data_IF_426264875446
#
_entry.id   IF_426264875446
#
_cell.length_a   1.000
_cell.length_b   1.000
_cell.length_c   1.000
_cell.angle_alpha   90.00
_cell.angle_beta   90.00
_cell.angle_gamma   90.00
#
_symmetry.space_group_name_H-M   'P 1'
#
loop_
_entity.id
_entity.type
_entity.pdbx_description
1 polymer ?
#
# COMPACT_ATOMS: atom_id res chain seq x y z
N UNK A 1 -34.97 29.95 42.14
CA UNK A 1 -34.65 31.01 40.36
C UNK A 1 -34.18 29.99 39.64
N UNK A 2 -34.62 30.06 38.83
CA UNK A 2 -33.62 29.34 37.76
C UNK A 2 -32.94 29.90 36.53
N UNK A 3 -32.16 29.92 35.90
CA UNK A 3 -31.03 29.59 35.18
C UNK A 3 -30.81 28.88 34.34
N UNK A 4 -30.83 28.03 32.72
CA UNK A 4 -31.17 28.39 32.10
C UNK A 4 -29.28 28.12 31.40
N UNK A 5 -28.55 26.93 31.10
CA UNK A 5 -28.09 26.82 29.95
C UNK A 5 -28.38 25.59 28.91
N UNK A 6 -28.95 26.28 28.11
CA UNK A 6 -29.27 25.27 26.75
C UNK A 6 -28.13 25.67 25.81
N UNK A 7 -28.06 24.73 24.79
CA UNK A 7 -27.70 24.82 23.42
C UNK A 7 -26.53 24.82 23.38
N UNK A 8 -26.05 23.67 22.70
CA UNK A 8 -25.28 23.87 21.60
C UNK A 8 -24.53 22.54 21.00
N UNK A 9 -25.78 21.17 20.52
CA UNK A 9 -25.55 20.25 19.90
C UNK A 9 -25.90 21.08 18.49
N UNK A 10 -25.00 21.30 17.78
CA UNK A 10 -25.27 21.35 16.04
C UNK A 10 -25.33 19.97 15.32
N UNK A 11 -26.04 19.50 15.11
CA UNK A 11 -26.18 17.87 14.67
C UNK A 11 -25.84 18.09 13.25
N UNK A 12 -24.40 17.62 12.91
CA UNK A 12 -24.10 17.57 11.87
C UNK A 12 -24.65 16.32 10.92
N UNK A 13 -25.63 16.73 10.41
CA UNK A 13 -26.95 15.68 10.19
C UNK A 13 -27.23 16.36 8.79
N UNK A 14 -26.59 16.61 7.69
CA UNK A 14 -27.68 17.22 6.40
C UNK A 14 -26.51 17.09 5.21
N UNK A 15 -26.83 16.08 4.33
CA UNK A 15 -26.82 16.07 2.58
C UNK A 15 -25.13 16.16 2.15
N UNK A 16 -25.06 15.52 1.66
CA UNK A 16 -24.61 14.82 0.27
C UNK A 16 -24.67 13.63 -0.29
N UNK A 17 -25.77 13.81 -0.56
CA UNK A 17 -26.38 12.85 -1.52
C UNK A 17 -25.78 12.85 -2.79
N UNK A 18 -25.00 11.28 -3.35
CA UNK A 18 -24.27 11.02 -4.41
C UNK A 18 -25.24 11.59 -5.41
N UNK A 19 -24.80 11.82 -6.27
CA UNK A 19 -25.38 12.54 -7.89
C UNK A 19 -25.97 11.42 -8.66
N UNK A 20 -27.04 11.19 -8.97
CA UNK A 20 -27.64 10.01 -9.84
C UNK A 20 -27.67 9.54 -10.85
N UNK A 21 -26.87 8.21 -11.49
CA UNK A 21 -26.05 7.84 -12.08
C UNK A 21 -26.98 8.38 -13.52
N UNK A 22 -26.52 9.16 -14.26
CA UNK A 22 -27.10 8.95 -15.66
C UNK A 22 -25.65 8.63 -16.96
N UNK A 23 -26.37 7.45 -17.32
CA UNK A 23 -25.49 6.68 -18.75
C UNK A 23 -25.34 7.69 -19.47
N UNK A 24 -23.84 7.72 -20.22
CA UNK A 24 -23.67 8.77 -20.93
C UNK A 24 -24.17 8.29 -22.60
N UNK A 25 -24.12 9.06 -23.26
CA UNK A 25 -24.41 8.70 -24.82
C UNK A 25 -23.30 8.52 -25.77
N UNK A 26 -23.75 7.19 -26.01
CA UNK A 26 -22.45 6.30 -26.95
C UNK A 26 -21.95 7.63 -27.94
N UNK A 27 -20.96 8.15 -27.71
CA UNK A 27 -20.02 8.92 -28.72
C UNK A 27 -18.30 8.28 -28.94
N UNK A 28 -18.58 8.32 -30.24
CA UNK A 28 -17.04 7.68 -30.78
C UNK A 28 -15.84 8.54 -29.86
N UNK A 29 -15.19 7.28 -29.38
CA UNK A 29 -14.09 8.17 -28.47
C UNK A 29 -12.74 8.18 -29.20
N UNK A 30 -12.17 9.23 -29.90
CA UNK A 30 -11.10 9.84 -30.52
C UNK A 30 -9.91 9.10 -29.62
N UNK A 31 -9.36 7.56 -30.12
CA UNK A 31 -8.22 7.67 -29.98
C UNK A 31 -6.94 8.45 -30.23
N UNK A 32 -6.42 8.99 -29.29
CA UNK A 32 -5.11 10.12 -29.32
C UNK A 32 -4.56 8.96 -28.78
N UNK A 33 -4.10 8.32 -29.12
CA UNK A 33 -2.47 7.52 -28.38
C UNK A 33 -1.47 8.42 -28.81
N UNK A 34 -1.08 9.57 -27.20
CA UNK A 34 -0.05 9.50 -27.28
C UNK A 34 1.30 8.28 -26.80
N UNK A 35 1.46 7.27 -27.35
CA UNK A 35 2.36 6.26 -27.61
C UNK A 35 3.80 7.03 -26.34
N UNK A 36 3.46 7.37 -25.54
CA UNK A 36 4.27 7.80 -24.36
C UNK A 36 5.38 6.23 -24.45
N UNK A 37 6.84 6.02 -24.70
CA UNK A 37 6.98 5.19 -24.02
C UNK A 37 7.68 5.05 -22.92
N UNK A 38 7.26 4.24 -22.15
CA UNK A 38 7.06 4.03 -20.77
C UNK A 38 8.21 3.66 -19.87
N UNK A 39 9.55 3.28 -20.85
CA UNK A 39 10.50 2.46 -20.72
C UNK A 39 10.33 1.65 -19.64
N UNK A 40 11.59 0.52 -19.25
CA UNK A 40 11.14 -0.46 -18.54
C UNK A 40 11.54 -0.07 -17.03
N UNK A 41 10.88 -0.64 -16.23
CA UNK A 41 10.94 -0.67 -15.01
C UNK A 41 11.60 -1.95 -14.05
N UNK A 42 11.99 -1.06 -12.79
CA UNK A 42 12.63 -2.42 -11.89
C UNK A 42 11.85 -3.03 -10.85
N UNK A 43 10.59 -2.12 -10.37
CA UNK A 43 10.18 -1.86 -9.60
C UNK A 43 8.57 -1.86 -10.24
N UNK A 44 7.79 -2.87 -10.07
CA UNK A 44 5.83 -2.57 -10.59
C UNK A 44 5.54 -2.51 -9.42
N UNK A 45 4.71 -1.30 -9.25
CA UNK A 45 3.70 -1.64 -8.05
C UNK A 45 2.40 -1.00 -8.78
N UNK A 46 1.21 -2.52 -8.58
CA UNK A 46 -0.04 -2.16 -9.18
C UNK A 46 -0.76 -2.59 -7.79
N UNK A 47 -1.82 -0.99 -8.00
CA UNK A 47 -2.52 -0.94 -7.12
C UNK A 47 -3.57 1.01 -7.00
N UNK A 48 -4.33 0.56 -6.36
CA UNK A 48 -4.84 2.21 -6.26
C UNK A 48 -3.94 2.90 -5.56
N UNK A 49 -3.59 4.48 -6.16
CA UNK A 49 -3.42 5.10 -5.53
C UNK A 49 -4.48 6.28 -4.77
N UNK A 50 -4.73 6.21 -3.34
CA UNK A 50 -5.67 7.28 -2.91
C UNK A 50 -5.44 8.39 -2.31
N UNK A 51 -6.67 8.75 -1.91
CA UNK A 51 -6.56 9.88 -1.19
C UNK A 51 -7.33 9.77 -0.29
N UNK A 52 -6.57 9.96 1.66
CA UNK A 52 -6.70 9.46 3.07
C UNK A 52 -7.01 11.05 3.48
N UNK A 53 -8.45 11.05 4.14
CA UNK A 53 -9.17 12.53 4.25
C UNK A 53 -9.04 12.69 6.05
N UNK A 54 -7.84 13.57 6.14
CA UNK A 54 -7.45 13.53 8.03
C UNK A 54 -7.81 15.26 8.30
N UNK A 55 -9.28 15.24 8.86
CA UNK A 55 -9.15 17.00 9.50
C UNK A 55 -9.33 17.94 8.59
N UNK A 56 -10.09 17.66 7.74
CA UNK A 56 -10.32 17.84 6.05
C UNK A 56 -9.53 18.07 5.18
N UNK A 57 -8.14 17.60 5.62
CA UNK A 57 -7.07 18.11 4.71
C UNK A 57 -7.14 16.35 3.80
N UNK A 58 -6.17 16.42 2.76
CA UNK A 58 -6.25 15.35 1.56
C UNK A 58 -4.44 14.91 1.44
N UNK A 59 -4.25 13.54 2.04
CA UNK A 59 -3.57 12.98 1.91
C UNK A 59 -3.27 12.49 1.21
N UNK A 60 -2.13 12.19 0.30
CA UNK A 60 -1.50 11.28 -0.47
C UNK A 60 -1.52 9.47 0.11
N UNK A 61 -2.41 8.78 -0.06
CA UNK A 61 -2.18 7.40 0.45
C UNK A 61 -2.61 6.45 -0.70
N UNK A 62 -2.70 4.94 -0.49
CA UNK A 62 -2.59 3.88 -0.96
C UNK A 62 -1.48 3.25 -0.94
N UNK A 63 -1.80 2.10 -0.85
CA UNK A 63 -0.25 0.85 -0.38
C UNK A 63 0.90 1.06 -2.04
N UNK A 64 0.02 1.37 -2.87
CA UNK A 64 0.93 1.41 -3.96
C UNK A 64 1.70 2.62 -4.39
N UNK A 65 1.41 3.71 -3.61
CA UNK A 65 2.12 5.14 -3.51
C UNK A 65 3.39 4.97 -2.85
N UNK A 66 2.69 4.49 -1.66
CA UNK A 66 4.26 4.11 -0.35
C UNK A 66 4.80 3.28 -0.98
N UNK A 67 4.79 1.98 -1.36
CA UNK A 67 5.57 1.26 -2.09
C UNK A 67 6.41 1.61 -3.36
N UNK A 68 6.10 2.54 -4.34
CA UNK A 68 6.86 3.34 -5.48
C UNK A 68 7.59 4.09 -5.28
N UNK A 69 7.23 5.15 -3.80
CA UNK A 69 7.70 5.87 -3.15
C UNK A 69 9.19 5.28 -2.75
N UNK A 70 9.23 4.13 -1.58
CA UNK A 70 9.99 3.62 -1.13
C UNK A 70 11.09 3.17 -2.21
N UNK A 71 10.80 2.10 -3.07
CA UNK A 71 11.24 1.82 -4.34
C UNK A 71 12.25 2.35 -4.93
N UNK A 72 11.63 3.47 -5.14
CA UNK A 72 12.42 4.98 -5.44
C UNK A 72 13.55 5.27 -5.03
N UNK A 73 13.37 5.93 -3.65
CA UNK A 73 13.93 5.86 -2.54
C UNK A 73 15.05 5.04 -2.55
N UNK A 74 15.20 3.76 -2.14
CA UNK A 74 16.09 2.25 -2.74
C UNK A 74 16.49 2.67 -4.16
N UNK A 75 16.54 3.34 -4.81
CA UNK A 75 17.10 3.05 -6.41
C UNK A 75 16.54 2.64 -7.32
N UNK A 76 15.80 2.08 -7.22
CA UNK A 76 14.94 1.33 -8.24
C UNK A 76 14.46 2.67 -9.63
N UNK A 77 14.25 1.94 -10.35
CA UNK A 77 13.48 2.52 -11.33
C UNK A 77 11.70 1.98 -11.44
N UNK A 78 11.01 2.92 -11.23
CA UNK A 78 9.89 2.34 -10.46
C UNK A 78 8.58 2.77 -11.68
N UNK A 79 7.51 1.71 -11.79
CA UNK A 79 6.45 2.15 -12.38
C UNK A 79 5.28 1.80 -11.22
N UNK A 80 3.96 2.55 -11.64
CA UNK A 80 2.77 2.64 -11.06
C UNK A 80 1.42 2.30 -11.81
N UNK A 81 1.17 1.11 -11.65
CA UNK A 81 -0.55 0.90 -12.71
C UNK A 81 -1.41 1.16 -11.86
N UNK A 82 -1.75 2.00 -11.86
CA UNK A 82 -3.06 2.63 -11.08
C UNK A 82 -4.07 2.74 -11.55
N UNK A 83 -5.57 3.16 -10.69
CA UNK A 83 -6.37 4.09 -11.57
C UNK A 83 -6.95 5.34 -10.68
N UNK A 84 -7.03 6.61 -10.76
CA UNK A 84 -7.25 7.62 -10.01
C UNK A 84 -7.47 8.46 -10.64
N UNK A 85 -8.23 9.70 -10.23
CA UNK A 85 -8.94 10.77 -11.18
C UNK A 85 -7.80 12.02 -9.54
N UNK A 86 -6.93 11.85 -10.35
CA UNK A 86 -6.02 12.93 -10.16
C UNK A 86 -6.24 14.66 -9.44
N UNK A 87 -5.93 14.98 -8.44
CA UNK A 87 -5.46 16.37 -8.31
C UNK A 87 -4.06 16.82 -8.35
N UNK A 88 -3.86 17.94 -9.02
CA UNK A 88 -2.46 17.99 -10.07
C UNK A 88 -1.21 17.85 -8.29
N UNK A 89 -1.11 18.27 -7.05
CA UNK A 89 -0.30 18.10 -5.94
C UNK A 89 -0.42 16.71 -5.53
N UNK A 90 -1.20 15.62 -5.74
CA UNK A 90 -0.45 14.63 -5.83
C UNK A 90 0.35 14.10 -6.34
N UNK A 91 -0.02 14.27 -8.01
CA UNK A 91 0.98 13.90 -8.96
C UNK A 91 2.13 13.90 -8.95
N UNK A 92 2.32 15.40 -8.02
CA UNK A 92 3.39 16.42 -8.11
C UNK A 92 5.00 15.54 -7.20
N UNK A 93 4.10 15.21 -5.78
CA UNK A 93 4.59 13.95 -5.13
C UNK A 93 4.87 13.02 -5.72
N UNK A 94 4.17 12.43 -6.68
CA UNK A 94 4.92 11.11 -7.47
C UNK A 94 5.69 11.00 -8.49
N UNK A 95 5.74 12.14 -8.82
CA UNK A 95 6.79 12.66 -9.77
C UNK A 95 7.83 12.88 -9.77
N UNK A 96 8.15 13.69 -8.26
CA UNK A 96 9.25 14.04 -8.17
C UNK A 96 9.47 15.54 -7.89
N UNK A 97 8.23 16.33 -8.19
CA UNK A 97 8.47 17.73 -8.58
C UNK A 97 8.39 18.53 -6.59
N UNK A 98 8.21 17.69 -5.63
CA UNK A 98 8.69 17.86 -4.62
C UNK A 98 9.87 17.69 -3.99
N UNK A 99 10.36 18.87 -3.94
CA UNK A 99 11.94 19.01 -3.48
C UNK A 99 12.05 18.07 -2.10
N UNK A 100 10.92 17.41 -1.32
CA UNK A 100 11.58 17.13 -0.02
C UNK A 100 11.50 15.67 -0.08
N UNK A 101 11.56 14.68 -1.32
CA UNK A 101 12.18 13.59 -1.73
C UNK A 101 13.35 13.99 -3.00
N UNK A 102 14.27 13.54 -2.85
CA UNK A 102 15.35 14.04 -3.72
C UNK A 102 15.84 12.46 -4.64
N UNK A 103 15.02 12.16 -5.91
CA UNK A 103 15.29 11.49 -6.60
C UNK A 103 15.52 12.01 -8.23
N UNK A 104 16.66 11.67 -8.82
CA UNK A 104 17.04 12.26 -9.77
C UNK A 104 16.16 11.64 -11.04
N UNK A 105 15.08 10.26 -10.64
CA UNK A 105 14.40 9.68 -11.93
C UNK A 105 13.12 9.63 -11.09
N UNK A 106 11.91 10.28 -11.98
CA UNK A 106 10.54 10.35 -11.54
C UNK A 106 9.52 8.30 -11.98
N UNK A 107 8.82 8.66 -11.19
CA UNK A 107 8.38 7.13 -10.93
C UNK A 107 6.97 7.39 -12.53
N UNK A 108 7.40 6.24 -12.94
CA UNK A 108 6.18 6.53 -14.62
C UNK A 108 4.96 6.00 -13.77
N UNK A 109 3.75 6.43 -14.34
CA UNK A 109 2.53 6.50 -13.40
C UNK A 109 1.56 6.04 -15.20
N UNK A 110 1.05 4.59 -15.17
CA UNK A 110 0.30 4.66 -16.25
C UNK A 110 -0.85 4.64 -15.19
N UNK A 111 -2.28 4.97 -15.75
CA UNK A 111 -3.38 5.36 -15.16
C UNK A 111 -4.61 4.86 -16.12
N UNK A 112 -5.37 3.88 -15.35
CA UNK A 112 -6.50 3.18 -16.04
C UNK A 112 -7.38 4.09 -15.73
N UNK A 113 -8.37 4.89 -16.86
CA UNK A 113 -9.02 5.94 -17.05
C UNK A 113 -10.51 5.70 -16.08
N UNK A 114 -10.55 6.70 -14.81
CA UNK A 114 -11.75 6.12 -14.13
C UNK A 114 -12.61 7.78 -13.58
N UNK A 115 -13.74 8.05 -13.29
CA UNK A 115 -14.72 9.32 -12.79
C UNK A 115 -14.24 9.30 -11.61
N UNK A 116 -14.06 8.60 -10.68
CA UNK A 116 -13.53 8.63 -9.32
C UNK A 116 -11.90 7.83 -8.68
N UNK A 117 -11.54 9.21 -7.60
CA UNK A 117 -10.36 8.19 -6.76
C UNK A 117 -10.98 7.59 -5.53
N UNK A 118 -10.17 6.37 -5.26
CA UNK A 118 -10.37 5.64 -4.32
C UNK A 118 -10.05 6.87 -2.75
N UNK A 119 -10.79 6.92 -1.82
CA UNK A 119 -10.90 7.70 -0.73
C UNK A 119 -11.47 7.59 0.25
N UNK A 120 -10.70 7.37 1.76
CA UNK A 120 -10.75 6.91 3.05
C UNK A 120 -11.09 7.95 3.91
N UNK A 121 -11.65 8.22 4.71
CA UNK A 121 -11.56 8.84 6.29
C UNK A 121 -11.58 7.74 7.07
N UNK A 122 -10.53 8.10 8.03
CA UNK A 122 -10.35 7.54 9.32
C UNK A 122 -10.68 8.61 10.59
N UNK A 123 -11.20 7.51 11.31
CA UNK A 123 -12.06 8.48 12.38
C UNK A 123 -11.10 8.01 13.51
N UNK A 124 -11.09 8.45 14.43
CA UNK A 124 -10.11 8.03 15.68
C UNK A 124 -11.01 7.99 16.94
N UNK A 125 -11.44 7.39 17.74
CA UNK A 125 -11.89 7.19 19.35
C UNK A 125 -11.36 6.27 20.25
N UNK A 126 -11.91 6.01 21.49
CA UNK A 126 -11.61 5.52 22.26
C UNK A 126 -11.46 4.26 22.10
N UNK A 127 -11.89 3.47 21.12
CA UNK A 127 -12.24 1.81 20.63
C UNK A 127 -11.02 1.74 19.87
N UNK A 128 -10.50 2.92 18.94
CA UNK A 128 -9.57 2.76 18.14
C UNK A 128 -9.87 3.55 16.89
N UNK A 129 -9.11 2.94 15.51
CA UNK A 129 -9.70 3.60 13.98
C UNK A 129 -10.97 2.54 13.49
N UNK A 130 -11.72 3.73 13.14
CA UNK A 130 -12.92 3.10 12.16
C UNK A 130 -12.29 4.29 10.91
N UNK A 131 -12.99 2.92 9.04
CA UNK A 131 -12.38 3.26 8.25
C UNK A 131 -13.65 3.22 7.74
N UNK A 132 -13.73 4.23 6.50
CA UNK A 132 -15.11 4.82 5.64
C UNK A 132 -14.21 5.06 4.43
N UNK A 133 -14.39 4.31 3.09
CA UNK A 133 -14.38 4.22 1.68
C UNK A 133 -15.50 4.71 1.41
N UNK A 134 -15.04 6.01 0.72
CA UNK A 134 -16.08 7.14 0.49
C UNK A 134 -16.12 7.25 -1.52
N UNK A 135 -15.23 6.49 -1.91
CA UNK A 135 -15.05 6.35 -3.08
C UNK A 135 -14.37 5.40 -3.76
N UNK A 136 -14.42 4.86 -5.14
CA UNK A 136 -13.40 3.47 -5.25
C UNK A 136 -13.18 3.95 -6.97
N UNK A 137 -12.28 3.79 -7.62
CA UNK A 137 -11.74 4.22 -8.61
C UNK A 137 -11.53 2.30 -10.01
N UNK A 138 -11.46 3.01 -10.43
CA UNK A 138 -11.90 1.50 -11.92
C UNK A 138 -10.57 0.26 -11.23
N UNK A 139 -11.41 -0.94 -11.59
CA UNK A 139 -10.59 -2.27 -11.39
C UNK A 139 -9.31 -2.14 -12.83
N UNK A 140 -8.29 -2.54 -11.93
CA UNK A 140 -7.07 -3.25 -12.69
C UNK A 140 -6.90 -4.75 -13.32
N UNK A 141 -6.52 -4.73 -13.88
CA UNK A 141 -6.94 -5.71 -15.16
C UNK A 141 -5.42 -6.10 -16.30
N UNK A 142 -5.29 -7.49 -16.45
CA UNK A 142 -4.29 -7.50 -17.31
C UNK A 142 -4.03 -6.96 -18.40
N UNK A 143 -5.25 -6.66 -19.05
CA UNK A 143 -5.04 -5.67 -20.27
C UNK A 143 -4.44 -4.43 -20.33
N UNK A 144 -4.67 -3.94 -18.87
CA UNK A 144 -3.98 -2.36 -18.63
C UNK A 144 -2.49 -2.73 -18.29
N UNK A 145 -1.69 -3.78 -18.33
CA UNK A 145 -0.71 -4.10 -18.14
C UNK A 145 0.69 -3.81 -19.48
N UNK A 146 1.39 -2.93 -19.95
CA UNK A 146 2.13 -2.78 -21.08
C UNK A 146 3.28 -3.87 -21.41
N UNK A 147 3.45 -4.53 -22.59
CA UNK A 147 4.18 -5.71 -22.63
C UNK A 147 5.53 -5.34 -22.09
N UNK A 148 5.68 -3.89 -21.95
CA UNK A 148 7.39 -3.65 -21.56
C UNK A 148 7.30 -3.71 -20.07
N UNK A 149 6.48 -3.99 -19.05
CA UNK A 149 6.25 -4.07 -18.01
C UNK A 149 6.16 -5.30 -17.65
N UNK A 150 5.35 -6.29 -18.28
CA UNK A 150 5.68 -7.52 -17.86
C UNK A 150 6.87 -8.58 -17.27
N UNK A 151 7.94 -7.77 -18.01
CA UNK A 151 8.98 -8.34 -17.57
C UNK A 151 9.63 -7.73 -16.16
N UNK A 152 9.45 -6.74 -15.28
CA UNK A 152 9.69 -6.22 -14.11
C UNK A 152 9.83 -7.02 -13.35
N UNK A 153 11.57 -6.79 -13.27
CA UNK A 153 12.04 -8.18 -12.05
C UNK A 153 11.67 -8.31 -10.63
N UNK A 154 10.91 -7.04 -10.40
CA UNK A 154 9.57 -6.98 -9.17
C UNK A 154 8.40 -6.75 -8.96
N UNK A 155 7.05 -7.45 -8.87
CA UNK A 155 5.93 -6.85 -9.04
C UNK A 155 5.37 -6.61 -7.68
N UNK A 156 4.95 -5.74 -7.21
CA UNK A 156 4.76 -5.43 -5.99
C UNK A 156 2.53 -5.16 -6.43
N UNK A 157 2.02 -6.57 -5.98
CA UNK A 157 0.34 -6.63 -5.85
C UNK A 157 0.36 -6.52 -4.85
N UNK A 158 -0.83 -4.65 -4.61
CA UNK A 158 -0.96 -3.76 -3.40
C UNK A 158 -2.49 -3.44 -3.55
N UNK A 159 -3.49 -4.18 -3.29
CA UNK A 159 -4.82 -4.00 -3.28
C UNK A 159 -5.43 -3.40 -2.20
N UNK A 160 -6.01 -2.05 -2.60
CA UNK A 160 -6.35 -1.63 -1.12
C UNK A 160 -7.97 -1.38 -1.49
N UNK A 161 -8.67 -1.52 -2.69
CA UNK A 161 -10.38 -1.97 -2.15
C UNK A 161 -11.00 -2.57 -3.04
N UNK A 162 -9.92 -4.05 -3.19
CA UNK A 162 -10.28 -5.14 -4.02
C UNK A 162 -10.33 -4.88 -5.22
N UNK A 163 -9.72 -4.19 -6.08
CA UNK A 163 -9.30 -3.64 -7.51
C UNK A 163 -8.74 -4.42 -8.41
N UNK A 164 -7.72 -5.15 -7.99
CA UNK A 164 -6.54 -5.99 -8.46
C UNK A 164 -7.74 -7.29 -8.46
N UNK A 165 -7.85 -7.40 -10.10
CA UNK A 165 -8.15 -8.63 -10.85
C UNK A 165 -7.29 -9.82 -10.87
N UNK A 166 -7.71 -10.57 -10.07
CA UNK A 166 -6.94 -12.43 -10.05
C UNK A 166 -5.78 -12.23 -11.30
N UNK A 167 -6.32 -12.63 -12.30
CA UNK A 167 -6.32 -12.77 -13.60
C UNK A 167 -4.58 -11.80 -13.56
N UNK A 168 -4.45 -10.69 -12.48
CA UNK A 168 -2.81 -10.06 -12.46
C UNK A 168 -1.41 -11.11 -12.03
N UNK A 169 -1.99 -12.34 -11.58
CA UNK A 169 -1.21 -13.13 -10.40
C UNK A 169 -0.48 -13.96 -11.49
N UNK A 170 -0.98 -14.01 -13.12
CA UNK A 170 0.02 -14.73 -13.53
C UNK A 170 0.25 -13.85 -14.91
N UNK A 171 0.02 -12.83 -14.88
CA UNK A 171 0.91 -11.78 -16.02
C UNK A 171 1.94 -11.53 -15.90
N UNK A 172 3.40 -11.86 -15.09
CA UNK A 172 3.95 -11.27 -14.61
C UNK A 172 5.26 -12.95 -14.56
N UNK A 173 5.05 -13.80 -15.53
CA UNK A 173 5.63 -14.92 -15.30
C UNK A 173 6.77 -15.32 -14.73
N UNK A 174 8.54 -13.83 -15.02
CA UNK A 174 9.23 -14.07 -14.57
C UNK A 174 9.53 -13.26 -13.34
N UNK A 175 8.81 -12.86 -12.90
CA UNK A 175 9.29 -11.15 -11.83
C UNK A 175 8.64 -12.27 -10.26
N UNK A 176 10.12 -11.77 -9.29
CA UNK A 176 9.57 -11.66 -7.42
C UNK A 176 8.44 -10.95 -7.65
N UNK A 177 7.13 -11.93 -7.18
CA UNK A 177 5.80 -11.23 -7.04
C UNK A 177 5.74 -11.37 -5.22
N UNK A 178 5.46 -10.19 -4.77
CA UNK A 178 5.05 -9.25 -3.56
C UNK A 178 3.61 -9.37 -3.67
N UNK A 179 2.88 -9.62 -2.46
CA UNK A 179 1.57 -9.28 -2.35
C UNK A 179 1.53 -9.04 -0.91
N UNK A 180 0.49 -8.10 -0.83
CA UNK A 180 0.47 -7.06 0.32
C UNK A 180 -1.25 -7.32 0.20
N UNK A 181 -2.05 -8.19 0.56
CA UNK A 181 -3.28 -8.79 0.05
C UNK A 181 -4.34 -7.60 1.00
N UNK A 182 -4.05 -6.70 2.07
CA UNK A 182 -5.07 -6.08 2.84
C UNK A 182 -6.37 -5.56 2.25
N UNK A 183 -6.62 -5.05 0.97
CA UNK A 183 -7.60 -4.45 0.65
C UNK A 183 -8.23 -5.89 -0.67
N UNK A 184 -7.73 -6.93 -0.87
CA UNK A 184 -8.62 -8.32 -1.13
C UNK A 184 -9.12 -8.64 0.68
N UNK A 185 -8.84 -8.62 1.49
CA UNK A 185 -9.26 -8.73 3.11
C UNK A 185 -10.08 -7.23 3.28
N UNK A 186 -10.41 -6.85 3.01
CA UNK A 186 -11.50 -5.78 3.29
C UNK A 186 -12.72 -5.84 2.70
N UNK A 187 -13.86 -5.79 3.30
CA UNK A 187 -15.26 -4.96 2.82
C UNK A 187 -15.66 -3.74 3.25
N UNK A 188 -16.71 -3.44 2.46
CA UNK A 188 -17.16 -2.28 3.16
C UNK A 188 -19.01 -2.86 2.83
N UNK A 189 -19.80 -2.29 3.99
CA UNK A 189 -20.89 -1.47 4.02
C UNK A 189 -21.99 -0.61 3.15
N UNK A 190 -23.40 -0.43 2.98
CA UNK A 190 -24.01 0.62 2.27
C UNK A 190 -23.24 1.64 2.97
N UNK A 191 -23.10 2.38 4.13
CA UNK A 191 -22.48 3.56 4.37
C UNK A 191 -21.13 3.83 4.52
N UNK A 192 -20.34 2.91 3.68
CA UNK A 192 -18.97 2.61 3.22
C UNK A 192 -17.91 2.46 4.39
N UNK A 193 -17.85 1.71 5.69
CA UNK A 193 -17.65 1.73 6.57
C UNK A 193 -17.26 0.10 6.60
N UNK A 194 -15.55 0.48 6.45
CA UNK A 194 -14.64 -0.98 6.48
C UNK A 194 -14.60 -2.02 7.25
N UNK A 195 -14.55 -3.02 6.83
CA UNK A 195 -14.89 -4.47 7.98
C UNK A 195 -13.68 -5.59 7.27
N UNK A 196 -12.95 -6.54 8.02
CA UNK A 196 -12.65 -7.69 7.76
C UNK A 196 -13.27 -8.30 6.90
N UNK A 197 -12.48 -9.10 5.77
CA UNK A 197 -13.41 -10.35 5.12
C UNK A 197 -12.57 -11.62 4.81
N UNK A 198 -12.51 -12.57 4.04
CA UNK A 198 -12.03 -13.98 4.06
C UNK A 198 -11.53 -13.35 2.63
N UNK A 199 -9.89 -13.66 2.43
CA UNK A 199 -9.46 -13.51 1.38
C UNK A 199 -9.74 -14.51 0.38
N UNK A 200 -10.35 -14.00 -0.65
CA UNK A 200 -11.03 -15.39 -1.05
C UNK A 200 -10.35 -15.62 -2.55
N UNK A 201 -9.39 -15.28 -2.84
CA UNK A 201 -8.02 -15.67 -3.39
C UNK A 201 -6.96 -16.45 -2.88
N UNK A 202 -7.37 -16.36 -1.66
CA UNK A 202 -5.96 -16.88 -0.54
C UNK A 202 -4.87 -18.16 -1.07
N UNK A 203 -5.50 -19.20 -2.21
CA UNK A 203 -5.27 -20.42 -2.59
C UNK A 203 -4.28 -19.80 -3.63
N UNK A 204 -4.35 -19.31 -4.03
CA UNK A 204 -3.82 -18.84 -5.78
C UNK A 204 -2.91 -18.31 -5.55
N UNK A 205 -3.28 -17.09 -5.00
CA UNK A 205 -2.22 -15.78 -4.81
C UNK A 205 -1.05 -16.15 -3.94
N UNK A 206 -0.92 -17.28 -2.41
CA UNK A 206 -0.37 -17.67 -1.83
C UNK A 206 0.53 -18.91 -2.56
N UNK A 207 -0.09 -19.64 -3.75
CA UNK A 207 0.85 -20.64 -4.20
C UNK A 207 1.66 -19.71 -5.11
N UNK A 208 1.63 -18.60 -6.19
CA UNK A 208 1.84 -17.94 -7.24
C UNK A 208 2.69 -16.93 -6.79
N UNK A 209 2.75 -16.21 -5.19
CA UNK A 209 3.42 -15.72 -4.98
C UNK A 209 4.85 -15.63 -4.12
N UNK A 210 6.29 -15.22 -4.74
CA UNK A 210 7.36 -15.32 -4.09
C UNK A 210 7.27 -15.20 -2.58
N UNK A 211 6.70 -13.89 -2.31
CA UNK A 211 6.51 -13.18 -1.09
C UNK A 211 5.17 -12.64 -0.60
N UNK A 212 4.53 -12.77 0.44
CA UNK A 212 3.11 -12.24 1.11
C UNK A 212 3.53 -11.80 2.73
N UNK A 213 2.93 -10.09 2.62
CA UNK A 213 3.05 -9.54 3.22
C UNK A 213 1.95 -9.04 4.11
N UNK A 214 1.42 -8.71 5.09
CA UNK A 214 0.44 -8.43 5.72
C UNK A 214 0.57 -8.52 7.81
N UNK A 215 -0.13 -7.46 8.18
CA UNK A 215 -0.43 -6.79 9.65
C UNK A 215 -0.92 -8.26 10.20
N UNK A 216 -1.06 -8.61 11.48
CA UNK A 216 -2.37 -9.31 12.72
C UNK A 216 -3.13 -8.34 12.40
N UNK A 217 -3.41 -7.34 12.33
CA UNK A 217 -4.67 -6.36 12.50
C UNK A 217 -5.79 -6.20 11.24
N UNK A 218 -4.69 -6.68 10.06
CA UNK A 218 -5.77 -7.28 8.60
C UNK A 218 -6.10 -8.44 8.38
N UNK A 219 -6.20 -9.42 9.15
CA UNK A 219 -6.94 -10.63 9.42
C UNK A 219 -8.28 -10.78 10.63
N UNK A 220 -9.13 -10.83 9.37
CA UNK A 220 -10.46 -11.30 10.01
C UNK A 220 -10.02 -12.66 11.37
N UNK A 221 -9.78 -13.51 11.22
CA UNK A 221 -8.90 -14.26 12.20
C UNK A 221 -7.63 -15.30 12.53
N UNK A 222 -7.35 -14.96 13.63
CA UNK A 222 -5.91 -15.50 13.74
C UNK A 222 -5.29 -16.50 13.34
N UNK A 223 -6.45 -17.72 13.45
CA UNK A 223 -6.12 -18.60 12.59
C UNK A 223 -5.51 -19.51 11.56
N UNK A 224 -5.61 -18.32 10.64
CA UNK A 224 -5.42 -18.25 9.16
C UNK A 224 -3.96 -17.75 8.85
N UNK A 225 -3.12 -17.21 10.19
CA UNK A 225 -1.58 -17.37 9.78
C UNK A 225 -1.27 -18.42 10.02
N UNK A 226 -1.39 -19.79 10.42
CA UNK A 226 -0.90 -20.87 10.04
C UNK A 226 -1.06 -21.46 9.18
N UNK A 227 -2.41 -21.10 8.27
CA UNK A 227 -2.82 -21.75 7.04
C UNK A 227 -2.55 -21.36 6.38
N UNK A 228 -2.41 -19.84 5.92
CA UNK A 228 -1.76 -19.22 4.87
C UNK A 228 0.06 -19.83 5.29
N UNK A 229 0.52 -19.62 6.43
CA UNK A 229 1.89 -20.28 5.90
C UNK A 229 2.78 -21.36 5.31
N UNK A 230 1.69 -22.43 5.85
CA UNK A 230 2.20 -23.80 5.32
C UNK A 230 1.71 -23.61 4.05
N UNK A 231 1.36 -22.79 3.09
CA UNK A 231 0.92 -23.06 1.76
C UNK A 231 2.13 -21.94 1.04
N UNK A 232 2.17 -20.50 1.71
CA UNK A 232 3.09 -19.39 1.18
C UNK A 232 4.53 -20.01 1.08
N UNK A 233 5.16 -19.44 -0.22
CA UNK A 233 6.78 -19.73 -0.11
C UNK A 233 7.63 -18.99 0.64
N UNK A 234 7.19 -17.81 1.33
CA UNK A 234 7.71 -16.91 2.02
C UNK A 234 6.49 -16.04 2.54
N UNK A 235 5.91 -16.10 3.53
CA UNK A 235 5.28 -15.16 4.26
C UNK A 235 5.64 -14.35 6.06
N UNK A 236 5.32 -13.29 5.45
CA UNK A 236 5.85 -11.97 6.86
C UNK A 236 4.39 -11.86 7.52
N UNK A 237 4.46 -11.72 8.77
CA UNK A 237 3.31 -11.27 9.30
C UNK A 237 3.89 -9.90 10.39
N UNK A 238 3.62 -9.18 9.67
CA UNK A 238 4.25 -7.46 11.02
C UNK A 238 3.38 -7.58 11.82
N UNK A 239 3.94 -7.53 13.26
CA UNK A 239 3.58 -7.26 14.85
C UNK A 239 3.57 -5.58 15.02
N UNK A 240 3.80 -4.83 14.64
CA UNK A 240 4.26 -3.64 15.10
C UNK A 240 5.28 -3.10 15.64
N UNK A 241 5.02 -3.08 16.87
CA UNK A 241 6.43 -2.80 17.84
C UNK A 241 7.39 -3.94 17.85
N UNK A 242 6.98 -5.50 17.98
CA UNK A 242 7.58 -6.76 18.06
C UNK A 242 8.38 -6.70 17.07
N UNK A 243 8.06 -5.95 15.72
CA UNK A 243 8.51 -6.12 14.18
C UNK A 243 7.95 -7.33 13.43
N UNK A 244 8.26 -8.46 13.21
CA UNK A 244 7.83 -9.28 12.06
C UNK A 244 7.96 -10.58 12.42
N UNK A 245 7.16 -11.59 12.04
CA UNK A 245 7.32 -13.51 12.16
C UNK A 245 7.62 -14.00 10.75
N UNK A 246 8.27 -14.07 10.30
CA UNK A 246 8.53 -14.89 9.12
C UNK A 246 8.46 -16.26 8.71
N UNK A 247 7.52 -16.25 7.95
CA UNK A 247 7.22 -18.17 7.70
C UNK A 247 7.79 -18.51 6.31
N UNK A 248 8.45 -19.49 6.55
CA UNK A 248 9.29 -19.93 4.95
C UNK A 248 8.75 -21.63 4.82
N UNK A 249 8.08 -22.08 3.82
CA UNK A 249 7.42 -23.10 3.56
C UNK A 249 8.95 -24.53 3.99
N UNK A 250 8.15 -25.16 4.69
CA UNK A 250 8.94 -26.49 5.68
C UNK A 250 10.26 -25.85 6.54
N UNK A 251 9.93 -24.72 7.04
CA UNK A 251 10.83 -24.31 8.06
C UNK A 251 9.80 -23.80 9.51
N UNK A 252 10.81 -23.74 10.77
CA UNK A 252 9.67 -22.85 11.98
C UNK A 252 9.59 -21.59 11.43
N UNK A 253 8.45 -20.95 11.76
CA UNK A 253 8.77 -19.59 11.76
C UNK A 253 9.94 -19.09 12.67
N UNK A 254 10.14 -17.53 12.15
CA UNK A 254 11.14 -16.58 12.82
C UNK A 254 10.75 -15.83 13.01
N UNK A 255 11.26 -14.67 14.19
CA UNK A 255 11.10 -13.26 14.15
C UNK A 255 12.55 -12.49 13.83
N UNK A 256 12.05 -11.11 13.10
CA UNK A 256 12.88 -10.30 12.97
C UNK A 256 12.06 -9.49 14.06
N UNK A 257 13.04 -8.48 14.91
CA UNK A 257 12.62 -7.24 15.90
C UNK A 257 12.59 -5.89 15.02
N UNK A 258 11.54 -5.50 15.81
CA UNK A 258 11.61 -3.64 15.31
C UNK A 258 12.68 -3.22 15.75
N UNK A 259 13.57 -2.26 15.10
CA UNK A 259 14.15 -1.06 15.53
C UNK A 259 13.05 -0.20 16.60
N UNK A 260 13.99 0.32 17.23
CA UNK A 260 13.27 1.38 18.23
C UNK A 260 13.41 2.81 17.36
N UNK A 261 12.45 3.78 16.82
CA UNK A 261 12.34 5.08 16.41
C UNK A 261 13.38 6.05 17.32
N UNK A 262 13.86 6.91 17.13
CA UNK A 262 14.33 8.21 17.74
C UNK A 262 12.78 9.17 18.62
N UNK A 263 12.10 8.73 17.96
CA UNK A 263 10.43 9.58 18.25
C UNK A 263 9.13 8.88 17.62
N UNK A 264 7.98 8.56 18.05
CA UNK A 264 7.11 7.69 17.19
C UNK A 264 5.95 9.36 17.13
N UNK A 265 5.40 9.43 15.68
CA UNK A 265 4.86 11.04 15.13
C UNK A 265 3.67 10.21 14.36
N UNK A 266 4.14 9.01 13.23
CA UNK A 266 3.12 8.68 12.62
C UNK A 266 3.14 7.48 12.03
N UNK A 267 2.40 6.91 12.09
CA UNK A 267 2.61 5.11 11.38
C UNK A 267 2.32 4.66 10.41
N UNK A 268 1.35 5.70 9.61
CA UNK A 268 1.06 5.57 8.39
C UNK A 268 2.13 5.14 6.89
N UNK A 269 1.47 4.36 6.57
CA UNK A 269 2.81 3.69 5.28
C UNK A 269 3.83 2.91 6.06
N UNK A 270 4.17 2.63 7.31
CA UNK A 270 4.91 2.02 7.78
C UNK A 270 5.01 0.47 7.36
N UNK A 271 3.90 0.27 7.30
CA UNK A 271 3.72 -1.38 6.57
C UNK A 271 4.20 -1.45 4.99
N UNK A 272 3.47 -0.94 4.28
CA UNK A 272 3.89 -0.30 2.51
C UNK A 272 5.82 -0.17 2.78
N UNK A 273 6.17 0.53 3.16
CA UNK A 273 7.43 0.39 3.48
C UNK A 273 8.31 -0.30 3.96
N UNK A 274 7.65 -1.21 4.76
CA UNK A 274 7.96 -2.44 5.44
C UNK A 274 8.19 -3.44 4.24
N UNK A 275 7.00 -3.28 3.31
CA UNK A 275 6.55 -4.40 2.33
C UNK A 275 7.71 -4.11 0.92
N UNK A 276 7.71 -2.67 0.31
CA UNK A 276 8.68 -2.53 -0.65
C UNK A 276 10.52 -2.63 -0.69
N UNK A 277 10.44 -2.48 0.92
CA UNK A 277 12.31 -2.54 1.19
C UNK A 277 12.36 -4.31 1.65
N UNK A 278 11.55 -4.90 2.17
CA UNK A 278 11.31 -6.31 1.77
C UNK A 278 11.71 -6.87 0.59
N UNK A 279 10.61 -6.21 -0.11
CA UNK A 279 11.27 -7.27 -1.63
C UNK A 279 11.96 -6.64 -2.52
N UNK A 280 12.60 -5.71 -1.81
CA UNK A 280 13.84 -5.04 -2.57
C UNK A 280 15.13 -5.28 -2.17
N UNK A 281 15.56 -6.08 -1.04
CA UNK A 281 16.39 -6.53 -0.17
C UNK A 281 16.04 -7.96 -1.02
N UNK A 282 15.09 -8.53 -0.33
CA UNK A 282 14.77 -9.83 -0.97
C UNK A 282 15.11 -10.63 -2.18
N UNK A 283 14.68 -9.39 -3.81
CA UNK A 283 15.17 -9.75 -4.71
C UNK A 283 16.94 -9.65 -4.80
N UNK A 284 17.35 -8.38 -4.48
CA UNK A 284 19.05 -8.43 -4.10
C UNK A 284 19.90 -9.63 -3.56
N UNK A 285 19.52 -10.01 -2.67
CA UNK A 285 20.09 -10.85 -1.66
C UNK A 285 19.72 -12.40 -1.68
N UNK A 286 18.69 -12.82 -2.12
CA UNK A 286 17.66 -14.48 -1.96
C UNK A 286 17.40 -14.46 -0.20
N UNK A 287 17.61 -13.75 0.75
CA UNK A 287 18.25 -14.43 1.74
C UNK A 287 16.81 -13.36 2.46
N UNK A 288 15.42 -14.08 3.05
CA UNK A 288 15.02 -13.74 3.89
C UNK A 288 15.30 -12.98 5.18
N UNK A 289 16.27 -13.27 5.69
CA UNK A 289 16.37 -12.83 7.15
C UNK A 289 16.94 -11.40 6.91
N UNK A 290 18.49 -11.18 5.95
CA UNK A 290 18.42 -9.74 5.46
C UNK A 290 17.40 -9.07 5.16
N UNK A 291 16.46 -9.63 4.66
CA UNK A 291 15.27 -8.57 3.64
C UNK A 291 14.40 -7.94 5.09
N UNK A 292 14.16 -8.73 6.13
CA UNK A 292 12.93 -8.82 7.36
C UNK A 292 14.18 -7.46 8.29
N UNK A 293 14.96 -7.90 8.25
CA UNK A 293 15.85 -6.73 8.98
C UNK A 293 16.12 -5.76 8.78
N UNK A 294 16.19 -5.47 7.02
CA UNK A 294 16.53 -4.11 6.72
C UNK A 294 15.00 -3.43 6.10
N UNK A 295 13.75 -4.35 6.41
CA UNK A 295 12.61 -3.77 6.18
C UNK A 295 12.15 -3.22 7.44
N UNK A 296 12.34 -3.71 8.80
CA UNK A 296 12.43 -3.57 9.73
C UNK A 296 13.05 -1.79 10.13
N UNK A 297 14.14 -1.99 9.57
CA UNK A 297 15.17 -0.70 9.95
C UNK A 297 14.30 0.21 8.68
N UNK A 298 13.71 0.08 7.79
CA UNK A 298 13.34 1.39 6.89
C UNK A 298 11.82 1.48 7.31
N UNK A 299 11.28 0.66 7.90
CA UNK A 299 9.93 1.03 8.79
C UNK A 299 9.76 1.91 9.94
N UNK A 300 10.68 1.74 10.50
CA UNK A 300 11.32 2.63 11.63
C UNK A 300 11.65 3.59 11.42
N UNK A 301 12.36 4.00 10.08
CA UNK A 301 12.21 5.56 9.66
C UNK A 301 11.18 6.65 9.74
N UNK A 302 9.57 5.83 8.83
CA UNK A 302 8.62 6.45 8.55
C UNK A 302 7.70 7.05 10.11
N UNK A 303 7.93 6.10 11.38
CA UNK A 303 7.44 6.89 12.71
C UNK A 303 8.07 7.66 13.37
N UNK A 304 8.94 8.34 12.46
CA UNK A 304 9.88 9.69 13.19
C UNK A 304 9.17 10.97 12.43
N UNK A 305 8.56 10.87 11.40
CA UNK A 305 7.65 11.98 10.28
C UNK A 305 6.38 11.55 10.48
N UNK A 306 5.94 12.52 9.44
CA UNK A 306 4.51 12.56 9.03
C UNK A 306 4.39 11.91 7.73
N UNK A 307 3.54 11.14 7.41
CA UNK A 307 3.34 10.20 5.81
C UNK A 307 4.39 9.79 5.21
N UNK A 308 4.67 10.11 4.19
CA UNK A 308 5.54 9.71 3.26
C UNK A 308 7.61 10.39 3.91
N UNK A 309 7.14 11.80 4.26
CA UNK A 309 8.29 12.14 4.31
C UNK A 309 9.08 10.96 5.24
N UNK A 310 9.00 10.34 6.01
CA UNK A 310 9.81 9.31 6.88
C UNK A 310 10.12 8.29 5.83
N UNK A 311 10.04 8.21 4.73
CA UNK A 311 10.64 6.65 3.59
C UNK A 311 12.50 7.49 3.65
N UNK A 312 13.14 6.46 3.96
CA UNK A 312 14.56 6.51 4.54
C UNK A 312 15.34 6.35 3.11
N UNK A 313 16.32 6.39 3.04
CA UNK A 313 17.69 6.22 1.74
C UNK A 313 18.32 4.92 1.93
N UNK A 314 18.84 4.31 1.16
CA UNK A 314 19.45 2.55 1.35
C UNK A 314 20.82 3.03 2.38
N UNK A 315 21.21 4.25 2.84
CA UNK A 315 22.45 4.11 3.33
C UNK A 315 22.20 4.78 4.71
N UNK A 316 20.86 5.02 4.97
CA UNK A 316 20.39 5.74 6.34
C UNK A 316 19.80 3.84 6.99
N UNK A 317 19.34 3.28 5.98
CA UNK A 317 18.66 2.31 6.49
C UNK A 317 20.59 1.24 6.72
N UNK A 318 20.92 1.14 5.92
CA UNK A 318 22.46 0.62 6.42
C UNK A 318 23.19 1.19 8.02
N UNK A 319 22.79 2.48 7.94
CA UNK A 319 24.00 2.94 9.41
C UNK A 319 22.66 2.55 10.56
N UNK A 320 21.29 2.68 10.48
CA UNK A 320 20.13 1.73 11.39
C UNK A 320 20.40 0.24 11.53
N UNK A 321 20.87 -0.37 10.36
CA UNK A 321 21.05 -1.70 10.89
C UNK A 321 22.56 -2.11 11.48
N UNK A 322 23.16 -0.83 11.27
CA UNK A 322 24.69 -1.08 12.12
C UNK A 322 24.74 -0.80 13.66
N UNK A 323 23.63 0.40 13.98
CA UNK A 323 23.82 1.34 14.76
C UNK A 323 22.85 1.35 15.92
N UNK A 324 21.57 0.86 14.91
CA UNK A 324 20.00 1.44 15.93
C UNK A 324 19.82 0.18 16.33
N UNK A 325 19.23 0.29 18.07
CA UNK A 325 18.35 -0.30 19.13
C UNK A 325 17.24 -1.44 18.65
N UNK A 326 17.47 -2.12 18.53
CA UNK A 326 16.35 -3.29 18.64
C UNK A 326 15.11 -2.83 19.67
N UNK A 327 14.44 -3.30 19.36
CA UNK A 327 12.92 -3.86 20.80
C UNK A 327 13.38 -5.10 21.18
N UNK A 328 13.30 -5.34 22.06
CA UNK A 328 12.83 -6.92 22.74
C UNK A 328 14.48 -7.49 22.69
N UNK A 329 15.43 -7.09 22.76
CA UNK A 329 17.02 -7.63 22.57
C UNK A 329 17.62 -7.01 23.60
#
# INVERSE_FOLDING_TARGET
>A
MASSADANQETIGAGLAPPPATDPPAGEAGESQVQTDLGQVEYLAVGHISVDIFEKRYILGGSASYAALTARQLGQQVGILTSADFEPLLVDTLVGRDQMLEPETPIRILRVPTQSTTMYVNEYDEHGRTQYLLGRAADLRPVHVPEEWKSAPIVHLAPLAQEIEPGLLHTFPGSLMLITPQGWMRGWDQDGKVYPVTWEYADEALARADVVIFSTDDLPVPSLIAEYGRKARVMVVTENRRGCLVYERDKAPWRSHAFRPAREIDPTGAGDVFAASYATQYHRTGNPRAAADFANAAASFVLEKRAWQGIPTVQAVNDRLKRGKRRGA
#
